data_IF_672923142865
#
_entry.id   IF_672923142865
#
_cell.length_a   1.000
_cell.length_b   1.000
_cell.length_c   1.000
_cell.angle_alpha   90.00
_cell.angle_beta   90.00
_cell.angle_gamma   90.00
#
_symmetry.space_group_name_H-M   'P 1'
#
loop_
_entity.id
_entity.type
_entity.pdbx_description
1 polymer ?
#
# COMPACT_ATOMS: atom_id res chain seq x y z
N UNK A 1 -23.26 4.39 11.02
CA UNK A 1 -22.46 5.05 9.90
C UNK A 1 -20.99 5.33 10.39
N UNK A 2 -20.35 4.85 9.02
CA UNK A 2 -18.55 4.72 9.14
C UNK A 2 -18.20 6.05 8.90
N UNK A 3 -16.81 6.40 9.51
CA UNK A 3 -16.27 7.73 9.37
C UNK A 3 -15.62 7.43 8.16
N UNK A 4 -15.90 8.95 7.31
CA UNK A 4 -14.45 8.60 5.91
C UNK A 4 -13.43 10.01 5.81
N UNK A 5 -12.43 9.49 6.30
CA UNK A 5 -11.16 10.62 6.87
C UNK A 5 -10.80 10.71 5.12
N UNK A 6 -10.46 12.32 4.95
CA UNK A 6 -9.88 12.36 3.38
C UNK A 6 -9.17 13.73 3.69
N UNK A 7 -8.19 13.76 2.85
CA UNK A 7 -7.42 15.11 2.36
C UNK A 7 -7.04 15.39 1.44
N UNK A 8 -6.65 16.90 0.77
CA UNK A 8 -6.98 17.47 -0.33
C UNK A 8 -5.26 16.98 -0.81
N UNK A 9 -5.06 16.74 -1.86
CA UNK A 9 -3.60 16.69 -2.63
C UNK A 9 -3.15 17.84 -3.08
N UNK A 10 -3.68 19.03 -2.65
CA UNK A 10 -2.50 20.21 -2.97
C UNK A 10 -2.00 20.22 -1.96
N UNK A 11 -0.40 20.64 -2.18
CA UNK A 11 0.51 20.93 -1.50
C UNK A 11 1.10 22.29 -1.21
N UNK A 12 0.97 22.99 0.19
CA UNK A 12 1.42 24.46 -0.76
C UNK A 12 2.62 24.80 0.27
N UNK A 13 3.01 24.19 1.12
CA UNK A 13 3.95 24.26 1.92
C UNK A 13 4.51 22.76 2.52
N UNK A 14 5.93 22.33 2.92
CA UNK A 14 6.30 21.18 3.34
C UNK A 14 5.37 20.63 4.70
N UNK A 15 4.70 21.28 5.29
CA UNK A 15 3.72 20.69 6.43
C UNK A 15 2.78 20.40 6.03
N UNK A 16 2.31 20.68 4.54
CA UNK A 16 1.08 20.20 3.78
C UNK A 16 1.31 19.36 2.26
N UNK A 17 2.55 19.05 2.85
CA UNK A 17 3.08 17.76 1.95
C UNK A 17 1.99 16.44 1.48
N UNK A 18 1.54 15.98 0.41
CA UNK A 18 1.15 14.59 0.29
C UNK A 18 1.27 13.48 1.67
N UNK A 19 2.72 13.25 1.58
CA UNK A 19 3.34 12.28 2.57
C UNK A 19 2.80 13.02 4.31
N UNK A 20 2.98 13.99 4.67
CA UNK A 20 2.49 14.79 5.97
C UNK A 20 1.02 14.57 6.18
N UNK A 21 0.07 14.59 4.93
CA UNK A 21 -0.88 14.37 5.07
C UNK A 21 -1.61 12.77 4.72
N UNK A 22 -0.83 12.17 4.29
CA UNK A 22 -0.83 10.43 4.67
C UNK A 22 -0.64 10.05 6.02
N UNK A 23 0.11 10.37 6.41
CA UNK A 23 0.79 10.10 7.96
C UNK A 23 -0.57 10.40 8.76
N UNK A 24 -1.31 11.65 8.69
CA UNK A 24 -2.00 12.16 9.78
C UNK A 24 -3.21 11.98 9.55
N UNK A 25 -4.00 11.23 7.97
CA UNK A 25 -4.68 10.79 7.79
C UNK A 25 -4.35 9.26 8.53
N UNK A 26 -3.14 8.46 8.51
CA UNK A 26 -3.40 7.18 9.43
C UNK A 26 -3.82 7.76 11.14
N UNK A 27 -3.16 8.26 11.08
CA UNK A 27 -3.58 8.64 12.82
C UNK A 27 -4.51 9.38 12.95
N UNK A 28 -5.28 10.15 12.50
CA UNK A 28 -6.56 10.13 12.71
C UNK A 28 -7.75 9.40 12.31
N UNK A 29 -7.49 8.45 11.39
CA UNK A 29 -8.36 6.90 10.92
C UNK A 29 -8.14 6.27 12.42
N UNK A 30 -7.02 6.44 13.51
CA UNK A 30 -6.94 5.47 14.23
C UNK A 30 -6.30 4.13 14.05
N UNK A 31 -5.80 3.82 12.84
CA UNK A 31 -5.43 3.31 12.31
C UNK A 31 -4.32 2.20 13.36
N UNK A 32 -3.12 2.95 13.89
CA UNK A 32 -2.33 2.58 14.86
C UNK A 32 -2.42 1.61 16.13
N UNK A 33 -4.53 1.54 16.54
CA UNK A 33 -5.10 0.80 17.60
C UNK A 33 -4.59 -0.52 17.07
N UNK A 34 -5.12 -0.47 15.80
CA UNK A 34 -5.02 -2.19 14.91
C UNK A 34 -3.82 -2.59 14.70
N UNK A 35 -3.00 -2.15 14.83
CA UNK A 35 -1.41 -2.54 14.56
C UNK A 35 -0.66 -3.34 16.20
N UNK A 36 -0.33 -4.38 16.34
CA UNK A 36 0.61 -4.45 17.95
C UNK A 36 2.02 -5.05 17.23
N UNK A 37 3.22 -4.38 18.65
CA UNK A 37 4.24 -5.05 17.98
C UNK A 37 4.72 -6.94 17.50
N UNK A 38 5.07 -6.83 16.81
CA UNK A 38 5.18 -8.29 16.05
C UNK A 38 4.13 -8.88 15.13
N UNK A 39 3.40 -7.60 14.86
CA UNK A 39 2.09 -8.55 14.05
C UNK A 39 2.55 -8.49 12.53
N UNK A 40 2.28 -9.43 11.83
CA UNK A 40 2.29 -9.93 10.43
C UNK A 40 1.29 -8.93 9.95
N UNK A 41 1.76 -7.52 9.21
CA UNK A 41 0.49 -6.37 8.88
C UNK A 41 0.56 -6.20 7.59
N UNK A 42 -0.69 -7.14 6.97
CA UNK A 42 -1.40 -6.62 5.73
C UNK A 42 -1.47 -5.87 5.30
N UNK A 43 -1.19 -4.75 4.31
CA UNK A 43 -1.70 -3.41 3.76
C UNK A 43 -2.00 -3.80 2.43
N UNK A 44 -3.24 -4.00 2.28
CA UNK A 44 -4.01 -4.47 1.13
C UNK A 44 -4.22 -2.88 -0.06
N UNK A 45 -3.58 -3.05 -1.24
CA UNK A 45 -4.00 -2.13 -1.85
C UNK A 45 -4.06 -2.53 -3.84
N UNK A 46 -4.53 -1.63 -4.69
CA UNK A 46 -4.51 -1.92 -5.44
C UNK A 46 -3.16 -1.89 -6.06
N UNK A 47 -2.21 -2.55 -6.61
CA UNK A 47 -1.07 -1.84 -7.81
C UNK A 47 -0.94 -1.62 -9.39
N UNK A 48 -2.11 -1.72 -10.20
CA UNK A 48 -2.63 -1.60 -11.32
C UNK A 48 -2.94 -2.71 -12.40
N UNK A 49 -2.89 -2.47 -13.73
CA UNK A 49 -2.68 -3.27 -14.86
C UNK A 49 -1.58 -2.63 -15.30
N UNK A 50 -0.79 -4.32 -15.96
CA UNK A 50 0.36 -3.25 -17.19
C UNK A 50 0.13 -2.31 -17.60
N UNK A 51 0.86 -1.17 -17.72
CA UNK A 51 0.32 -0.21 -18.97
C UNK A 51 -0.38 0.84 -18.63
N UNK A 52 -1.52 1.25 -17.19
CA UNK A 52 -1.68 1.75 -16.51
C UNK A 52 -0.76 2.53 -15.95
N UNK A 53 -1.45 3.69 -15.36
CA UNK A 53 -0.40 4.76 -14.61
C UNK A 53 -1.49 5.41 -13.22
N UNK A 54 -2.88 4.27 -13.33
CA UNK A 54 -3.94 5.19 -12.12
C UNK A 54 -3.32 4.62 -11.03
N UNK A 55 -2.59 3.62 -10.64
CA UNK A 55 -2.28 3.09 -8.94
C UNK A 55 -2.15 4.24 -8.49
N UNK A 56 -2.53 3.98 -6.95
CA UNK A 56 -1.39 5.05 -6.05
C UNK A 56 -0.20 5.05 -6.26
N UNK A 57 0.65 6.52 -6.23
CA UNK A 57 1.78 6.60 -6.29
C UNK A 57 2.61 5.59 -4.98
N UNK A 58 3.64 5.15 -4.92
CA UNK A 58 3.72 3.80 -4.47
C UNK A 58 4.89 4.67 -2.86
N UNK A 59 5.64 5.18 -3.20
CA UNK A 59 5.55 6.63 -2.06
C UNK A 59 4.92 6.73 -1.00
N UNK A 60 3.28 6.91 -1.49
CA UNK A 60 2.22 6.99 -0.23
C UNK A 60 2.12 6.55 0.04
N UNK A 61 1.99 4.52 -0.42
CA UNK A 61 2.12 3.57 0.38
C UNK A 61 3.00 3.40 1.26
N UNK A 62 4.19 3.89 0.76
CA UNK A 62 5.70 3.79 1.77
C UNK A 62 5.15 4.42 3.51
N UNK A 63 4.45 5.86 3.51
CA UNK A 63 4.22 6.51 4.27
C UNK A 63 3.30 5.54 5.16
N UNK A 64 2.60 4.19 4.42
CA UNK A 64 1.60 3.56 5.74
C UNK A 64 2.50 2.60 6.21
N UNK A 65 2.98 2.36 5.41
CA UNK A 65 4.15 0.69 5.93
C UNK A 65 5.06 1.68 6.92
N UNK A 66 6.17 2.55 6.56
CA UNK A 66 6.65 3.53 8.15
C UNK A 66 5.85 3.68 9.24
N UNK A 67 4.66 4.20 9.05
CA UNK A 67 3.78 4.02 10.24
C UNK A 67 3.44 2.58 11.16
N UNK A 68 3.29 1.29 10.06
CA UNK A 68 2.80 0.58 10.83
C UNK A 68 4.72 -0.25 11.42
N UNK A 69 5.49 0.21 10.55
CA UNK A 69 6.96 0.01 11.24
C UNK A 69 7.05 0.33 12.44
N UNK A 70 6.71 2.00 12.65
CA UNK A 70 6.54 2.46 14.16
C UNK A 70 6.22 2.11 15.05
N UNK A 71 5.39 0.96 14.61
CA UNK A 71 5.06 0.24 15.89
C UNK A 71 5.37 -0.99 16.35
N UNK A 72 6.87 -1.53 15.48
CA UNK A 72 7.27 -2.62 16.15
C UNK A 72 6.73 -3.66 14.97
N UNK A 73 5.48 -3.39 13.85
CA UNK A 73 5.07 -4.52 13.23
C UNK A 73 5.77 -5.36 12.04
N UNK A 74 5.77 -6.30 11.28
CA UNK A 74 6.32 -6.57 10.15
C UNK A 74 5.20 -6.41 8.76
N UNK A 75 5.20 -5.48 8.04
CA UNK A 75 4.17 -5.04 7.05
C UNK A 75 4.48 -5.57 6.03
N UNK A 76 3.66 -6.28 5.02
CA UNK A 76 3.56 -6.33 3.71
C UNK A 76 2.81 -5.97 2.99
N UNK A 77 3.05 -5.49 1.58
CA UNK A 77 1.96 -5.11 0.60
C UNK A 77 0.99 -6.23 0.15
N UNK A 78 0.24 -6.02 -0.56
CA UNK A 78 -0.66 -7.08 -0.76
C UNK A 78 -1.83 -6.86 -2.00
N UNK A 79 -2.28 -7.69 -2.65
CA UNK A 79 -3.00 -7.56 -3.78
C UNK A 79 -3.70 -8.84 -3.49
N UNK A 80 -4.52 -9.30 -4.38
CA UNK A 80 -5.05 -10.50 -5.23
C UNK A 80 -5.17 -10.53 -6.51
N UNK A 81 -5.36 -11.65 -7.31
CA UNK A 81 -5.59 -11.98 -8.84
C UNK A 81 -6.95 -10.92 -9.11
N UNK A 82 -6.39 -10.95 -10.36
CA UNK A 82 -8.09 -10.60 -11.33
C UNK A 82 -8.72 -11.83 -11.80
N UNK A 83 -9.89 -12.14 -12.15
CA UNK A 83 -10.66 -13.09 -12.38
C UNK A 83 -10.62 -12.93 -13.87
N UNK A 84 -10.29 -11.82 -14.49
CA UNK A 84 -9.71 -11.68 -16.24
C UNK A 84 -8.11 -11.69 -16.33
N UNK A 85 -8.25 -12.31 -17.44
CA UNK A 85 -6.68 -12.62 -18.19
C UNK A 85 -6.17 -11.13 -17.85
N UNK A 86 -5.04 -11.15 -17.53
CA UNK A 86 -4.05 -10.15 -17.11
C UNK A 86 -2.84 -10.37 -16.64
N UNK A 87 -2.18 -9.28 -16.84
CA UNK A 87 -0.58 -9.23 -15.83
C UNK A 87 -1.16 -9.43 -14.05
N UNK A 88 -2.42 -9.71 -13.92
CA UNK A 88 -2.28 -9.80 -12.61
C UNK A 88 -3.24 -11.29 -12.36
N UNK A 89 -3.16 -12.18 -13.41
CA UNK A 89 -4.01 -13.47 -13.22
C UNK A 89 -3.86 -14.09 -12.60
N UNK A 90 -2.46 -14.47 -12.15
CA UNK A 90 -1.57 -14.90 -10.87
C UNK A 90 -0.34 -14.53 -10.56
N UNK A 91 0.14 -15.13 -9.10
CA UNK A 91 0.79 -14.43 -8.07
C UNK A 91 2.05 -13.76 -8.73
N UNK A 92 2.51 -14.60 -9.79
CA UNK A 92 4.06 -14.47 -10.35
C UNK A 92 4.53 -13.16 -11.57
N UNK A 93 3.05 -13.10 -12.16
CA UNK A 93 2.87 -12.29 -13.02
C UNK A 93 2.67 -10.98 -12.55
N UNK A 94 1.68 -10.74 -11.39
CA UNK A 94 1.15 -9.96 -10.40
C UNK A 94 2.20 -9.49 -9.74
N UNK A 95 3.43 -9.82 -9.13
CA UNK A 95 4.30 -9.54 -8.17
C UNK A 95 5.47 -8.85 -9.42
N UNK A 96 5.22 -9.04 -10.49
CA UNK A 96 6.26 -8.70 -11.65
C UNK A 96 5.99 -7.03 -11.87
N UNK A 97 4.07 -7.29 -11.82
CA UNK A 97 3.52 -6.00 -12.60
C UNK A 97 3.67 -5.13 -11.27
N UNK A 98 3.48 -5.45 -9.75
CA UNK A 98 3.79 -4.83 -8.56
C UNK A 98 4.93 -3.84 -8.78
N UNK A 99 6.01 -4.91 -9.08
CA UNK A 99 7.41 -4.10 -9.08
C UNK A 99 7.86 -3.45 -9.83
N UNK A 100 7.47 -3.39 -11.33
CA UNK A 100 7.14 -2.56 -12.55
C UNK A 100 6.79 -1.06 -11.99
N UNK A 101 5.48 -0.96 -11.35
CA UNK A 101 5.03 0.24 -10.78
C UNK A 101 5.03 0.68 -9.71
N UNK A 102 6.36 -0.09 -8.73
CA UNK A 102 7.29 0.64 -8.21
C UNK A 102 6.87 0.21 -6.42
N UNK A 103 6.29 -0.66 -6.73
CA UNK A 103 5.94 -1.71 -5.17
C UNK A 103 6.98 -2.18 -4.37
N UNK A 104 7.98 -2.21 -5.22
CA UNK A 104 9.28 -2.99 -5.23
C UNK A 104 9.73 -2.41 -3.38
N UNK A 105 10.39 -3.63 -2.58
CA UNK A 105 10.78 -3.36 -1.27
C UNK A 105 11.48 -1.75 -1.33
N UNK A 106 12.46 -1.91 -2.37
CA UNK A 106 13.82 -0.68 -2.06
C UNK A 106 12.81 0.33 -1.93
N UNK A 107 11.52 0.45 -2.41
CA UNK A 107 10.98 1.89 -3.19
C UNK A 107 9.91 2.11 -1.66
N UNK A 108 9.23 0.80 -1.80
CA UNK A 108 8.21 0.75 -0.67
C UNK A 108 8.25 0.05 0.52
N UNK A 109 9.53 -0.26 1.17
CA UNK A 109 10.27 -0.22 2.17
C UNK A 109 9.40 -2.08 2.53
N UNK A 110 8.51 -2.52 1.91
CA UNK A 110 8.02 -3.64 2.52
C UNK A 110 7.76 -4.42 0.96
N UNK A 111 7.55 -5.93 1.46
CA UNK A 111 7.97 -6.99 0.51
C UNK A 111 6.36 -6.91 0.02
N UNK A 112 6.54 -7.47 -0.98
CA UNK A 112 4.62 -7.63 -1.73
C UNK A 112 4.61 -9.03 -2.06
N UNK A 113 3.50 -9.39 -1.37
CA UNK A 113 3.05 -10.81 -0.97
C UNK A 113 1.47 -10.88 -1.79
N UNK A 114 1.08 -11.45 -2.89
CA UNK A 114 -0.09 -11.62 -3.38
C UNK A 114 -0.87 -13.09 -2.61
N UNK A 115 -2.55 -13.02 -1.98
CA UNK A 115 -3.02 -13.28 -0.87
C UNK A 115 -3.56 -14.39 -1.26
N UNK A 116 -4.06 -14.90 -2.91
CA UNK A 116 -4.14 -15.70 -3.45
C UNK A 116 -3.93 -17.28 -3.75
N UNK A 117 -2.17 -17.33 -3.75
CA UNK A 117 -1.70 -18.30 -3.83
C UNK A 117 -1.07 -18.13 -5.12
N UNK A 118 -0.58 -19.29 -5.89
CA UNK A 118 0.02 -18.86 -7.06
C UNK A 118 -0.47 -18.90 -8.21
N UNK A 119 -2.06 -19.55 -8.31
CA UNK A 119 -3.11 -19.73 -9.46
C UNK A 119 -4.14 -18.52 -8.86
N UNK A 120 -4.15 -17.94 -7.46
CA UNK A 120 -5.55 -17.45 -7.94
C UNK A 120 -6.51 -18.30 -6.80
#
# INVERSE_FOLDING_TARGET
>A
MADVYFASLRARSHHESKVAKIRRLFDAAGFGTAVRPGDLTAIKLHVGERGCDTYIHPLFARQVVDKVKERGAHPFLTDTATLYAGSRADAVRHTVTAIEHGFAYAVAAAPVIIADGLTG
#
